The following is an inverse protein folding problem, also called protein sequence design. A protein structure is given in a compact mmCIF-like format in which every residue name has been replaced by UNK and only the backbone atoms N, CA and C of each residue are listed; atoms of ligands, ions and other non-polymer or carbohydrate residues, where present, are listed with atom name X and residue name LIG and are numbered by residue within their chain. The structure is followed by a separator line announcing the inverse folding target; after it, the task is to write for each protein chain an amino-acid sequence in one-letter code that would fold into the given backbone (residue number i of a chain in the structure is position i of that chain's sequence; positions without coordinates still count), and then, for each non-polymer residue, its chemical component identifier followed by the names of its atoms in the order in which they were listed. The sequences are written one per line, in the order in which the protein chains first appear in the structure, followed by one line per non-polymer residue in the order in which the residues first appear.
data_IF_077345896008
#
_entry.id   IF_077345896008
#
_cell.length_a   1.000
_cell.length_b   1.000
_cell.length_c   1.000
_cell.angle_alpha   90.00
_cell.angle_beta   90.00
_cell.angle_gamma   90.00
#
_symmetry.space_group_name_H-M   'P 1'
#
loop_
_entity.id
_entity.type
_entity.pdbx_description
1 polymer ?
#
# COMPACT_ATOMS: atom_id res chain seq x y z
N UNK A 1 -11.51 15.03 9.31
CA UNK A 1 -12.17 14.11 10.01
C UNK A 1 -13.75 14.32 9.75
N UNK A 2 -14.35 13.08 9.17
CA UNK A 2 -15.96 12.98 8.24
C UNK A 2 -16.46 11.56 9.29
N UNK A 3 -17.74 12.48 9.95
CA UNK A 3 -18.47 10.84 10.29
C UNK A 3 -19.46 10.47 9.32
N UNK A 4 -19.46 9.56 9.02
CA UNK A 4 -20.69 8.98 7.77
C UNK A 4 -21.20 7.71 8.86
N UNK A 5 -22.58 7.45 8.21
CA UNK A 5 -23.37 6.17 8.60
C UNK A 5 -23.05 4.64 7.85
N UNK A 6 -22.59 3.70 7.99
CA UNK A 6 -22.24 2.67 6.99
C UNK A 6 -24.41 2.58 5.99
N UNK A 7 -24.24 2.35 4.63
CA UNK A 7 -25.22 1.78 4.43
C UNK A 7 -25.76 0.37 4.58
N UNK A 8 -24.73 -0.64 4.79
CA UNK A 8 -25.13 -2.02 5.19
C UNK A 8 -25.34 -2.31 6.59
N UNK A 9 -24.89 -1.94 7.94
CA UNK A 9 -25.32 -2.14 9.08
C UNK A 9 -25.26 -0.80 10.45
N UNK A 10 -25.34 0.46 9.34
CA UNK A 10 -25.58 1.10 9.98
C UNK A 10 -24.61 1.88 11.30
N UNK A 11 -23.47 0.81 11.10
CA UNK A 11 -22.54 1.52 11.82
C UNK A 11 -21.96 2.72 11.97
N UNK A 12 -21.05 3.68 12.90
CA UNK A 12 -20.62 4.92 12.38
C UNK A 12 -19.46 4.68 11.80
N UNK A 13 -18.90 5.19 10.72
CA UNK A 13 -17.34 5.15 9.94
C UNK A 13 -17.32 6.61 9.76
N UNK A 14 -15.56 6.55 10.69
CA UNK A 14 -15.05 7.77 10.48
C UNK A 14 -14.12 7.69 9.59
N UNK A 15 -14.05 8.95 8.80
CA UNK A 15 -12.96 9.08 7.49
C UNK A 15 -11.78 10.04 8.19
N UNK A 16 -10.54 10.23 8.13
CA UNK A 16 -9.43 10.72 8.77
C UNK A 16 -9.11 11.84 8.02
N UNK A 17 -8.82 11.21 6.49
CA UNK A 17 -8.16 11.92 5.75
C UNK A 17 -9.33 12.43 4.81
N UNK A 18 -8.92 13.70 3.67
CA UNK A 18 -10.31 14.69 3.06
C UNK A 18 -10.04 14.21 1.64
N UNK A 19 -8.64 13.44 1.56
CA UNK A 19 -8.32 12.78 0.12
C UNK A 19 -9.09 11.93 -0.02
N UNK A 20 -9.28 10.84 0.64
CA UNK A 20 -9.27 9.28 0.29
C UNK A 20 -10.67 9.19 0.02
N UNK A 21 -10.98 8.15 -0.93
CA UNK A 21 -12.79 8.09 -0.95
C UNK A 21 -13.26 6.87 -0.46
N UNK A 22 -12.51 6.45 0.01
CA UNK A 22 -12.87 4.67 0.93
C UNK A 22 -12.52 4.71 2.33
N UNK A 23 -13.31 4.34 2.90
CA UNK A 23 -13.40 3.33 4.30
C UNK A 23 -14.08 1.98 4.31
N UNK A 24 -13.18 1.32 4.61
CA UNK A 24 -13.98 -0.14 5.10
C UNK A 24 -14.33 0.09 6.60
N UNK A 25 -15.61 -0.48 6.30
CA UNK A 25 -16.50 -0.76 7.70
C UNK A 25 -15.73 -1.23 8.73
N UNK A 26 -15.61 -1.22 10.50
CA UNK A 26 -14.86 -1.71 11.29
C UNK A 26 -15.63 -3.19 11.59
N UNK A 27 -17.17 -2.78 11.33
CA UNK A 27 -17.67 -3.85 11.69
C UNK A 27 -18.74 -4.87 10.67
N UNK A 28 -18.51 -4.48 9.57
CA UNK A 28 -19.34 -5.25 8.25
C UNK A 28 -18.53 -5.12 7.12
N UNK A 29 -17.25 -4.90 7.43
CA UNK A 29 -16.37 -4.78 6.17
C UNK A 29 -16.88 -4.19 5.13
N UNK A 30 -18.05 -3.82 4.88
CA UNK A 30 -18.34 -3.38 3.71
C UNK A 30 -17.32 -1.98 3.13
N UNK A 31 -16.63 -1.94 1.82
CA UNK A 31 -16.25 -0.92 1.07
C UNK A 31 -17.13 0.41 1.33
N UNK A 32 -17.14 1.12 2.23
CA UNK A 32 -18.05 2.63 1.89
C UNK A 32 -16.79 3.75 1.42
N UNK A 33 -17.58 4.25 0.47
CA UNK A 33 -17.03 5.03 -0.81
C UNK A 33 -18.05 6.09 0.01
N UNK A 34 -17.40 7.68 0.06
CA UNK A 34 -18.04 9.09 0.09
C UNK A 34 -18.30 9.78 -0.88
N UNK A 35 -19.07 10.07 -1.31
CA UNK A 35 -19.69 11.43 -2.31
C UNK A 35 -20.33 12.03 -1.93
N UNK A 36 -19.82 13.44 -1.81
CA UNK A 36 -20.78 14.72 -2.14
C UNK A 36 -21.66 14.47 -0.57
N UNK A 37 -22.48 14.51 -0.26
CA UNK A 37 -23.50 14.91 0.74
C UNK A 37 -24.09 13.23 1.27
N UNK A 38 -23.23 11.84 0.97
CA UNK A 38 -23.76 10.87 1.74
C UNK A 38 -22.33 9.65 1.28
N UNK A 39 -22.81 8.49 1.68
CA UNK A 39 -21.85 7.38 1.47
C UNK A 39 -22.66 6.18 0.80
N UNK A 40 -22.05 5.11 0.08
CA UNK A 40 -22.22 3.69 -0.58
C UNK A 40 -21.59 2.78 -0.37
N UNK A 41 -22.27 1.48 -0.34
CA UNK A 41 -21.11 0.53 -0.15
C UNK A 41 -21.18 -0.15 -1.30
N UNK A 42 -19.47 -0.64 -2.13
CA UNK A 42 -18.99 -1.05 -2.63
C UNK A 42 -18.56 -2.68 -2.49
N UNK A 43 -19.47 -3.44 -2.05
CA UNK A 43 -18.81 -4.75 -1.69
C UNK A 43 -18.65 -5.07 -0.13
N UNK A 44 -18.11 -5.87 0.02
CA UNK A 44 -17.50 -6.53 1.03
C UNK A 44 -15.86 -6.48 1.09
N UNK A 45 -15.04 -5.89 2.01
CA UNK A 45 -13.47 -6.10 2.26
C UNK A 45 -13.73 -8.23 2.55
N UNK A 46 -12.49 -8.09 1.96
CA UNK A 46 -12.07 -9.59 2.82
C UNK A 46 -11.82 -9.89 4.19
N UNK A 47 -12.05 -10.91 4.72
CA UNK A 47 -11.18 -10.66 6.31
C UNK A 47 -9.85 -11.52 5.98
N UNK A 48 -9.15 -10.20 6.44
CA UNK A 48 -7.77 -10.36 6.47
C UNK A 48 -7.57 -12.01 7.31
N UNK A 49 -6.69 -12.89 6.41
CA UNK A 49 -6.17 -14.04 7.13
C UNK A 49 -5.11 -13.71 8.42
N UNK A 50 -5.05 -14.45 8.84
CA UNK A 50 -3.59 -14.52 10.41
C UNK A 50 -2.49 -13.73 9.39
N UNK A 51 -1.92 -12.55 10.36
CA UNK A 51 -0.48 -12.77 9.92
C UNK A 51 0.58 -11.78 11.30
N UNK A 52 1.72 -12.00 11.06
CA UNK A 52 2.29 -11.35 12.00
C UNK A 52 3.07 -10.48 11.63
N UNK A 53 2.22 -9.72 11.03
CA UNK A 53 3.00 -7.62 11.26
C UNK A 53 2.60 -7.00 12.37
N UNK A 54 3.99 -6.35 12.52
CA UNK A 54 3.87 -5.47 13.96
C UNK A 54 3.01 -4.16 13.43
N UNK A 55 3.12 -3.92 12.27
CA UNK A 55 2.32 -2.93 11.95
C UNK A 55 0.83 -2.90 12.07
N UNK A 56 0.23 -2.02 12.50
CA UNK A 56 -1.55 -2.55 12.10
C UNK A 56 -1.88 -1.17 11.82
N UNK A 57 -3.07 -0.38 12.00
CA UNK A 57 -3.76 0.86 11.79
C UNK A 57 -3.35 1.63 13.46
N UNK A 58 -3.30 2.65 12.78
CA UNK A 58 -3.03 3.75 13.84
C UNK A 58 -1.68 3.53 14.98
N UNK A 59 -0.76 2.90 13.92
CA UNK A 59 1.09 2.87 13.88
C UNK A 59 1.51 3.87 13.49
N UNK A 60 1.86 4.87 14.29
CA UNK A 60 2.62 6.37 13.91
C UNK A 60 4.60 6.22 14.02
N UNK A 61 4.62 6.88 13.07
CA UNK A 61 6.45 7.09 12.98
C UNK A 61 6.57 8.45 12.32
N UNK A 62 7.66 8.06 11.99
CA UNK A 62 8.56 9.18 10.72
C UNK A 62 9.08 8.77 9.85
N UNK A 63 8.71 8.93 8.29
CA UNK A 63 9.48 8.75 6.67
C UNK A 63 9.14 9.78 6.20
N UNK A 64 9.95 10.11 4.95
CA UNK A 64 10.30 10.52 4.34
C UNK A 64 10.02 12.87 4.85
N UNK A 65 10.86 12.44 5.65
CA UNK A 65 10.90 13.93 7.19
C UNK A 65 9.73 14.01 7.59
N UNK A 66 8.79 13.60 7.54
CA UNK A 66 7.43 13.87 8.52
C UNK A 66 7.06 12.93 9.35
N UNK A 67 6.36 13.01 9.94
CA UNK A 67 5.62 12.22 10.64
C UNK A 67 4.39 11.42 10.37
N UNK A 68 4.07 10.27 10.44
CA UNK A 68 3.20 9.48 9.80
C UNK A 68 2.00 8.67 10.72
N UNK A 69 1.09 8.42 9.86
CA UNK A 69 -0.12 7.56 10.90
C UNK A 69 -0.35 6.76 9.43
N UNK A 70 -0.77 5.08 9.48
CA UNK A 70 -1.32 4.08 9.28
C UNK A 70 -2.46 4.22 9.39
N UNK A 71 -3.66 4.32 8.27
CA UNK A 71 -4.64 4.21 8.09
C UNK A 71 -5.49 3.49 7.33
N UNK A 72 -4.63 3.05 6.84
CA UNK A 72 -5.24 1.51 5.54
C UNK A 72 -4.02 0.82 5.34
N UNK A 73 -4.62 -0.46 4.83
CA UNK A 73 -3.92 -1.35 4.89
C UNK A 73 -4.70 -2.19 3.28
N UNK A 74 -3.98 -2.53 1.99
CA UNK A 74 -4.32 -3.72 0.95
C UNK A 74 -3.37 -4.85 1.68
N UNK A 75 -3.70 -6.46 1.26
CA UNK A 75 -3.36 -7.51 1.71
C UNK A 75 -3.28 -8.48 -0.07
N UNK A 76 -2.05 -8.27 -0.94
CA UNK A 76 -1.86 -8.90 -1.84
C UNK A 76 -1.31 -10.38 -1.47
N UNK A 77 -1.90 -11.58 -2.13
CA UNK A 77 -1.44 -12.84 -1.89
C UNK A 77 -1.22 -13.15 -3.76
N UNK A 78 -0.38 -14.35 -3.35
CA UNK A 78 0.05 -15.64 -4.62
C UNK A 78 0.24 -16.86 -3.93
N UNK A 79 0.10 -17.78 -5.13
CA UNK A 79 0.30 -19.06 -4.73
C UNK A 79 1.01 -19.49 -3.77
N UNK A 80 2.40 -19.02 -3.58
CA UNK A 80 3.12 -18.95 -2.50
C UNK A 80 3.91 -18.25 -1.54
N UNK A 81 2.94 -17.30 -1.66
CA UNK A 81 3.21 -15.77 -0.56
C UNK A 81 1.82 -14.77 -0.34
N UNK A 82 1.97 -13.77 0.20
CA UNK A 82 1.71 -12.94 0.54
C UNK A 82 2.27 -11.58 1.37
N UNK A 83 1.86 -10.10 0.66
CA UNK A 83 2.28 -8.66 1.20
C UNK A 83 1.13 -8.00 2.03
N UNK A 84 1.69 -7.39 2.35
CA UNK A 84 0.88 -5.88 3.30
C UNK A 84 1.29 -4.83 2.19
N UNK A 85 0.30 -4.02 2.09
CA UNK A 85 1.11 -2.49 1.50
C UNK A 85 -0.32 -1.44 2.75
N UNK A 86 0.65 -1.11 3.58
CA UNK A 86 0.02 -0.29 4.48
C UNK A 86 -0.15 0.93 4.01
N UNK A 87 -1.23 1.95 4.04
CA UNK A 87 -0.98 3.44 3.59
C UNK A 87 -0.90 4.44 5.15
N UNK A 88 0.14 5.36 4.69
CA UNK A 88 0.42 6.48 5.53
C UNK A 88 -0.07 7.45 5.42
N UNK A 89 -0.67 8.03 5.90
CA UNK A 89 -1.28 9.60 6.31
C UNK A 89 -0.29 10.32 6.89
N UNK A 90 0.76 11.50 6.00
CA UNK A 90 1.91 11.98 6.57
C UNK A 90 0.99 13.53 6.78
N UNK A 91 2.20 14.15 7.58
CA UNK A 91 1.39 15.08 8.39
C UNK A 91 0.98 16.26 7.62
N UNK A 92 1.72 16.45 6.35
CA UNK A 92 1.55 17.46 4.84
C UNK A 92 -0.44 17.12 4.86
N UNK A 93 -0.89 15.95 4.74
CA UNK A 93 -2.11 15.27 4.29
C UNK A 93 -1.67 14.12 3.32
N UNK A 94 -1.13 14.44 2.81
CA UNK A 94 -0.08 13.42 1.72
C UNK A 94 -0.75 11.99 1.80
N UNK A 95 -0.33 11.09 1.22
CA UNK A 95 -0.22 9.79 1.62
C UNK A 95 1.01 9.21 0.69
N UNK A 96 1.98 8.07 1.52
CA UNK A 96 2.89 7.01 0.87
C UNK A 96 2.17 5.74 1.27
N UNK A 97 2.94 4.96 1.01
CA UNK A 97 2.82 3.32 0.83
C UNK A 97 3.31 2.91 1.63
N UNK A 98 3.76 1.74 2.78
CA UNK A 98 4.65 0.83 3.53
C UNK A 98 4.31 -0.57 3.05
N UNK A 99 5.35 -0.79 1.93
CA UNK A 99 5.07 -2.09 1.61
C UNK A 99 6.23 -3.36 2.57
N UNK A 100 5.29 -4.42 2.69
CA UNK A 100 6.03 -5.30 3.65
C UNK A 100 6.28 -6.55 3.46
N UNK A 101 6.80 -7.00 3.19
CA UNK A 101 7.12 -8.69 2.74
C UNK A 101 8.04 -9.41 3.65
N UNK A 102 8.18 -10.25 4.40
CA UNK A 102 9.15 -11.27 4.62
C UNK A 102 9.87 -10.80 5.95
N UNK A 103 9.60 -9.30 6.49
CA UNK A 103 10.38 -8.43 7.30
C UNK A 103 11.00 -7.26 6.78
N UNK A 104 10.78 -7.33 5.57
CA UNK A 104 11.71 -6.27 5.08
C UNK A 104 10.54 -5.36 4.49
N UNK A 105 11.07 -3.89 4.37
CA UNK A 105 9.81 -2.86 4.38
C UNK A 105 10.39 -1.86 3.68
N UNK A 106 9.35 -1.62 2.19
CA UNK A 106 9.48 -0.55 1.62
C UNK A 106 8.45 1.11 1.69
N UNK A 107 9.20 2.13 1.82
CA UNK A 107 8.41 3.10 1.61
C UNK A 107 8.62 4.08 0.18
N UNK A 108 7.68 3.98 0.04
CA UNK A 108 7.05 4.39 -1.44
C UNK A 108 6.08 5.42 -1.58
N UNK A 109 6.50 6.79 -2.70
CA UNK A 109 4.93 7.33 -3.03
C UNK A 109 5.09 7.07 -4.79
N UNK A 110 3.72 7.61 -5.05
CA UNK A 110 2.99 7.30 -6.04
C UNK A 110 3.91 8.45 -6.98
N UNK A 111 4.33 8.12 -8.37
CA UNK A 111 4.61 8.92 -9.15
C UNK A 111 3.87 9.03 -10.32
N UNK A 112 3.75 10.13 -10.87
CA UNK A 112 2.93 9.97 -11.97
C UNK A 112 3.70 9.81 -13.36
N UNK A 113 2.89 8.89 -14.00
CA UNK A 113 3.56 8.04 -15.48
C UNK A 113 3.58 8.82 -17.06
N UNK A 114 4.11 10.08 -16.63
CA UNK A 114 4.41 11.14 -17.69
C UNK A 114 5.31 11.62 -18.16
N UNK A 115 5.44 11.91 -19.46
CA UNK A 115 6.68 12.32 -20.39
C UNK A 115 7.43 10.86 -20.67
N UNK A 116 9.15 11.15 -20.40
CA UNK A 116 10.01 9.77 -21.56
C UNK A 116 9.78 8.67 -20.34
N UNK A 117 9.01 7.85 -20.27
CA UNK A 117 9.29 6.43 -19.70
C UNK A 117 10.39 5.66 -19.98
N UNK A 118 11.15 4.86 -19.14
CA UNK A 118 12.21 4.08 -19.37
C UNK A 118 11.35 2.90 -20.67
N UNK A 119 11.99 2.32 -21.12
CA UNK A 119 11.55 1.06 -21.81
C UNK A 119 10.97 -0.10 -21.32
N UNK A 120 11.63 -0.75 -20.31
CA UNK A 120 10.78 -1.66 -19.35
C UNK A 120 9.63 -1.20 -18.62
N UNK A 121 8.91 -0.03 -18.11
CA UNK A 121 8.01 0.68 -18.22
C UNK A 121 7.01 0.62 -19.05
N UNK A 122 7.34 1.20 -20.44
CA UNK A 122 6.44 0.94 -21.20
C UNK A 122 6.17 -0.16 -21.50
N UNK A 123 6.81 -1.15 -21.55
CA UNK A 123 6.93 -2.45 -21.87
C UNK A 123 5.62 -3.14 -21.14
N UNK A 124 5.97 -3.14 -19.61
CA UNK A 124 4.72 -3.15 -18.87
C UNK A 124 3.30 -2.72 -18.96
N UNK A 125 3.37 -1.37 -19.33
CA UNK A 125 2.05 -0.71 -19.49
C UNK A 125 1.91 -1.66 -20.83
N UNK A 126 2.40 -1.76 -21.43
CA UNK A 126 1.39 -2.33 -23.31
C UNK A 126 1.46 -4.08 -22.70
N UNK A 127 1.91 -4.51 -21.72
CA UNK A 127 1.66 -6.27 -21.83
C UNK A 127 2.29 -6.56 -22.59
N UNK A 128 3.95 -5.65 -22.94
CA UNK A 128 5.15 -6.34 -23.75
C UNK A 128 5.91 -7.14 -22.45
N UNK A 129 5.72 -8.70 -22.37
CA UNK A 129 6.76 -9.09 -21.30
C UNK A 129 8.19 -8.61 -21.00
N UNK A 130 8.01 -8.78 -19.60
CA UNK A 130 9.59 -8.18 -18.63
C UNK A 130 10.00 -9.32 -18.72
N UNK A 131 11.44 -9.24 -18.05
CA UNK A 131 11.94 -10.40 -17.41
C UNK A 131 12.65 -10.05 -15.98
N UNK A 132 13.01 -10.56 -15.03
CA UNK A 132 13.98 -10.24 -14.05
C UNK A 132 15.43 -9.98 -14.28
N UNK A 133 16.04 -9.16 -13.86
CA UNK A 133 17.49 -8.62 -13.91
C UNK A 133 17.29 -7.82 -15.35
N UNK A 134 16.15 -7.18 -16.04
CA UNK A 134 16.10 -6.29 -17.08
C UNK A 134 16.20 -5.27 -16.39
N UNK A 135 16.98 -3.69 -16.87
CA UNK A 135 17.01 -3.11 -15.99
C UNK A 135 16.57 -1.75 -17.16
N UNK A 136 16.06 -0.34 -16.31
CA UNK A 136 15.83 0.34 -16.68
C UNK A 136 15.67 1.47 -15.97
N UNK A 137 16.14 3.21 -16.41
CA UNK A 137 15.58 4.76 -16.24
C UNK A 137 14.78 4.96 -14.99
N UNK A 138 14.26 5.07 -14.08
CA UNK A 138 13.10 5.84 -13.32
C UNK A 138 13.63 6.60 -12.17
N UNK A 139 12.82 7.83 -12.88
CA UNK A 139 13.22 9.19 -12.16
C UNK A 139 15.23 9.83 -12.07
N UNK A 140 15.64 9.19 -13.24
CA UNK A 140 17.11 9.34 -13.45
C UNK A 140 18.11 8.57 -13.16
N UNK A 141 17.40 7.42 -11.84
CA UNK A 141 17.84 6.62 -11.55
C UNK A 141 17.94 5.18 -12.15
N UNK A 142 19.18 4.24 -12.37
CA UNK A 142 19.09 2.84 -12.69
C UNK A 142 18.32 2.24 -11.74
N UNK A 143 17.54 1.51 -12.08
CA UNK A 143 16.61 0.01 -11.51
C UNK A 143 17.17 -1.15 -12.29
N UNK A 144 17.06 -2.26 -11.70
CA UNK A 144 17.07 -3.48 -12.03
C UNK A 144 15.40 -4.09 -11.69
N UNK A 145 14.61 -4.96 -12.82
CA UNK A 145 13.76 -5.93 -11.98
C UNK A 145 13.93 -7.01 -11.33
N UNK A 146 13.45 -6.74 -9.96
CA UNK A 146 13.76 -7.36 -8.85
C UNK A 146 13.22 -9.26 -8.74
N UNK A 147 12.07 -8.82 -8.83
CA UNK A 147 10.53 -9.85 -8.29
C UNK A 147 9.15 -8.89 -9.54
N UNK A 148 8.43 -10.49 -10.29
CA UNK A 148 7.76 -9.95 -11.39
C UNK A 148 6.05 -11.36 -10.78
N UNK A 149 4.92 -10.35 -10.40
CA UNK A 149 4.62 -11.80 -9.67
C UNK A 149 2.87 -10.86 -10.41
N UNK A 150 1.69 -11.75 -10.56
CA UNK A 150 0.26 -12.35 -10.68
C UNK A 150 0.00 -12.03 -9.74
N UNK A 151 -0.93 -10.75 -8.62
CA UNK A 151 -1.62 -11.12 -7.40
C UNK A 151 -3.29 -11.12 -7.81
N UNK A 152 -3.58 -11.41 -6.38
CA UNK A 152 -4.99 -11.37 -5.92
C UNK A 152 -5.19 -10.46 -4.53
N UNK A 153 -6.08 -9.76 -4.44
CA UNK A 153 -6.47 -9.13 -2.91
C UNK A 153 -7.35 -10.19 -2.22
N UNK A 154 -6.59 -10.18 -1.14
CA UNK A 154 -7.30 -11.36 -0.36
C UNK A 154 -7.76 -10.51 0.87
N UNK A 155 -7.93 -9.06 1.10
CA UNK A 155 -8.44 -7.99 2.19
C UNK A 155 -8.17 -7.10 2.23
N UNK A 156 -8.84 -6.04 2.85
CA UNK A 156 -8.52 -4.77 3.13
C UNK A 156 -8.73 -4.13 4.15
N UNK A 157 -8.51 -3.36 5.34
CA UNK A 157 -9.10 -2.23 6.42
C UNK A 157 -7.97 -0.67 6.50
N UNK A 158 -9.61 -0.50 6.80
CA UNK A 158 -9.18 1.43 6.93
C UNK A 158 -9.34 2.35 5.85
N UNK A 159 -9.00 3.22 5.48
CA UNK A 159 -8.84 4.12 4.39
C UNK A 159 -7.63 4.03 3.24
N UNK A 160 -8.75 3.69 2.48
CA UNK A 160 -7.74 3.74 0.49
C UNK A 160 -8.10 4.91 -0.14
N UNK A 161 -7.09 5.04 -0.57
CA UNK A 161 -6.93 5.86 -2.21
C UNK A 161 -8.37 5.38 -3.27
N UNK A 162 -8.39 3.72 -3.08
CA UNK A 162 -9.21 3.09 -3.83
C UNK A 162 -9.86 2.11 -3.36
N UNK A 163 -10.82 1.22 -3.73
CA UNK A 163 -11.83 0.28 -3.43
C UNK A 163 -10.78 -1.12 -3.76
N UNK A 164 -10.98 -1.79 -2.74
CA UNK A 164 -9.85 -3.00 -2.99
C UNK A 164 -10.66 -4.52 -2.66
N UNK A 165 -11.58 -4.50 -3.88
CA UNK A 165 -12.59 -5.70 -3.28
C UNK A 165 -11.64 -7.49 -3.47
N UNK A 166 -12.14 -8.32 -2.50
CA UNK A 166 -11.82 -9.57 -2.97
C UNK A 166 -11.65 -10.29 -4.26
N UNK A 167 -10.29 -10.62 -4.51
CA UNK A 167 -10.33 -10.95 -5.75
C UNK A 167 -10.04 -10.39 -7.06
N UNK A 168 -9.91 -9.06 -6.41
CA UNK A 168 -8.88 -7.69 -7.46
C UNK A 168 -8.01 -8.56 -7.52
N UNK A 169 -7.41 -9.05 -9.06
CA UNK A 169 -5.95 -9.22 -9.65
C UNK A 169 -5.05 -8.24 -10.41
N UNK A 170 -3.95 -7.89 -9.95
CA UNK A 170 -2.76 -7.23 -10.44
C UNK A 170 -1.30 -7.66 -10.51
N UNK A 171 -1.03 -6.79 -12.07
CA UNK A 171 0.15 -7.45 -12.11
C UNK A 171 1.26 -6.33 -10.95
N UNK A 172 1.96 -7.22 -9.94
CA UNK A 172 2.79 -6.34 -9.60
C UNK A 172 4.59 -6.84 -9.70
N UNK A 173 5.36 -5.61 -10.21
CA UNK A 173 6.54 -5.45 -10.86
C UNK A 173 7.82 -4.67 -9.79
N UNK A 174 8.50 -5.26 -9.04
CA UNK A 174 9.23 -4.96 -7.72
C UNK A 174 11.01 -4.30 -8.74
N UNK A 175 11.49 -3.67 -8.47
CA UNK A 175 12.57 -2.92 -9.05
C UNK A 175 13.71 -2.58 -7.87
N UNK A 176 14.60 -2.97 -7.77
CA UNK A 176 15.85 -2.25 -6.70
C UNK A 176 16.91 -2.17 -7.39
N UNK A 177 17.52 -0.96 -6.89
CA UNK A 177 19.03 -0.35 -6.86
C UNK A 177 19.76 -1.01 -6.22
N UNK A 178 21.19 -0.63 -6.27
CA UNK A 178 21.96 -0.85 -5.29
C UNK A 178 22.49 0.17 -3.93
N UNK A 179 21.57 1.45 -4.86
CA UNK A 179 21.95 2.86 -4.12
C UNK A 179 20.68 2.34 -2.68
N UNK A 180 19.92 1.40 -2.43
CA UNK A 180 18.81 1.28 -1.24
C UNK A 180 17.70 2.19 -1.56
N UNK A 181 17.65 2.34 -2.68
CA UNK A 181 16.21 2.87 -3.87
C UNK A 181 15.50 1.53 -4.32
N UNK A 182 14.42 1.75 -4.16
CA UNK A 182 13.27 0.84 -4.73
C UNK A 182 12.57 1.96 -5.52
N UNK A 183 11.35 1.04 -6.35
CA UNK A 183 10.54 1.27 -6.81
C UNK A 183 9.21 -0.26 -7.41
N UNK A 184 8.12 0.31 -7.49
CA UNK A 184 6.93 -0.90 -7.38
C UNK A 184 6.17 -0.30 -8.80
N UNK A 185 6.05 -1.40 -9.75
CA UNK A 185 5.24 -1.08 -10.81
C UNK A 185 3.60 -1.99 -10.79
N UNK A 186 2.61 -1.23 -10.49
CA UNK A 186 1.23 -2.12 -10.38
C UNK A 186 0.44 -1.70 -11.48
N UNK A 187 -0.29 -2.92 -12.19
CA UNK A 187 -1.05 -2.94 -13.36
C UNK A 187 -2.35 -3.68 -12.87
N UNK A 188 -3.30 -3.09 -13.35
CA UNK A 188 -4.90 -3.87 -12.95
C UNK A 188 -5.35 -3.25 -13.36
N UNK A 189 -6.77 -3.46 -13.95
CA UNK A 189 -8.03 -3.26 -14.59
C UNK A 189 -8.31 -1.31 -14.71
N UNK A 190 -7.49 -1.22 -13.51
CA UNK A 190 -8.09 0.51 -14.28
C UNK A 190 -6.83 1.30 -14.60
N UNK A 191 -5.56 0.76 -14.61
CA UNK A 191 -4.24 1.24 -15.09
C UNK A 191 -2.83 0.97 -14.74
N UNK A 192 -2.20 1.25 -15.36
CA UNK A 192 -0.80 1.39 -14.39
C UNK A 192 -0.26 2.44 -13.56
N UNK A 193 -0.24 1.86 -12.29
CA UNK A 193 0.65 2.95 -11.49
C UNK A 193 2.46 2.85 -11.16
N UNK A 194 3.11 3.74 -10.64
CA UNK A 194 4.75 3.84 -10.38
C UNK A 194 4.86 4.66 -9.06
N UNK A 195 5.05 3.60 -8.43
CA UNK A 195 5.89 4.14 -6.63
C UNK A 195 7.75 4.22 -6.85
N UNK A 196 7.89 5.16 -6.49
CA UNK A 196 9.18 5.43 -5.99
C UNK A 196 9.87 5.35 -4.72
N UNK A 197 10.84 4.91 -3.89
CA UNK A 197 11.11 5.62 -2.75
C UNK A 197 12.17 4.58 -2.08
N UNK A 198 12.23 3.97 -1.17
CA UNK A 198 13.10 3.45 -0.66
C UNK A 198 12.97 2.18 0.31
N UNK A 199 14.28 1.03 0.69
CA UNK A 199 14.14 0.26 1.52
C UNK A 199 14.33 0.87 2.38
N UNK A 200 13.71 0.61 3.72
CA UNK A 200 13.95 0.95 4.97
C UNK A 200 13.52 -0.37 6.01
N UNK A 201 14.33 0.25 7.61
CA UNK A 201 13.95 -0.56 8.61
C UNK A 201 13.39 -0.47 9.28
N UNK A 202 12.30 -1.22 9.91
CA UNK A 202 11.22 -0.84 11.21
C UNK A 202 11.97 0.29 12.08
N UNK A 203 12.99 -0.54 12.58
CA UNK A 203 13.66 1.19 13.65
C UNK A 203 13.95 1.91 13.43
N UNK A 204 14.24 2.44 11.46
CA UNK A 204 14.22 3.53 11.39
C UNK A 204 12.84 4.33 10.92
N UNK A 205 12.19 3.71 11.15
CA UNK A 205 10.75 4.56 11.02
C UNK A 205 10.38 4.79 12.32
N UNK A 206 11.07 4.66 13.48
CA UNK A 206 10.82 5.34 15.03
C UNK A 206 9.38 5.08 15.28
N UNK A 207 8.46 3.60 15.40
CA UNK A 207 7.57 3.47 15.13
C UNK A 207 6.80 3.49 16.37
N UNK A 208 5.39 3.96 17.01
CA UNK A 208 4.68 4.29 17.75
C UNK A 208 3.51 3.15 17.87
N UNK A 209 3.12 2.59 18.71
CA UNK A 209 1.64 1.53 18.49
C UNK A 209 1.25 0.65 17.49
N UNK A 210 2.95 -0.40 17.98
CA UNK A 210 2.79 -1.64 17.01
C UNK A 210 1.98 -2.43 17.70
N UNK A 211 1.46 -3.47 16.52
CA UNK A 211 0.98 -4.88 17.48
C UNK A 211 2.02 -5.46 18.40
N UNK A 212 1.40 -5.81 20.00
CA UNK A 212 2.38 -6.93 20.14
C UNK A 212 1.96 -8.23 19.27
N UNK A 213 3.87 -8.56 19.63
CA UNK A 213 3.66 -10.08 19.05
C UNK A 213 4.73 -10.75 19.89
N UNK A 214 3.98 -12.03 20.62
CA UNK A 214 4.45 -13.05 21.19
C UNK A 214 5.93 -13.15 21.27
N UNK A 215 7.15 -13.08 22.08
CA UNK A 215 8.27 -13.31 21.99
C UNK A 215 9.02 -12.14 21.50
N UNK A 216 8.67 -11.22 20.58
CA UNK A 216 9.27 -10.39 19.90
C UNK A 216 9.18 -8.77 20.96
N UNK A 217 10.58 -8.17 21.01
CA UNK A 217 10.75 -6.75 21.09
C UNK A 217 11.11 -5.89 20.34
N UNK A 218 9.94 -4.90 20.58
CA UNK A 218 10.70 -3.54 19.72
C UNK A 218 12.36 -3.37 19.69
N UNK A 219 12.99 -3.20 18.44
CA UNK A 219 14.56 -3.24 18.24
C UNK A 219 15.00 -1.75 19.18
N UNK A 220 15.73 -1.79 19.95
CA UNK A 220 16.25 -0.06 20.76
C UNK A 220 16.72 0.39 19.86
N UNK A 221 15.82 1.82 19.55
CA UNK A 221 16.87 2.80 18.78
C UNK A 221 17.59 3.45 19.23
N UNK A 222 18.69 3.08 18.30
CA UNK A 222 20.06 3.88 19.08
C UNK A 222 21.27 4.69 18.01
#
# INVERSE_FOLDING_TARGET
MQLVTCPTCGAEVAFRSSALPVRVCDYCRTLVVRYNQGAQGMGEAGVLPFDISPIQIGTEGRCFDQNFQIIGRVRWAWDDGAWNEWLMLLADGSHAWLGEAMGQFMALREVELTGSLAQVIRRLMNDTPVKPGESGNIAGQSYEVADIRTVCCIGCEGELPFTAPIGWEALSVDFRNRDGRCASFQKDRHGPSLYVGHHVNLASLQPRNLRPLPGWSLPAYG
#
